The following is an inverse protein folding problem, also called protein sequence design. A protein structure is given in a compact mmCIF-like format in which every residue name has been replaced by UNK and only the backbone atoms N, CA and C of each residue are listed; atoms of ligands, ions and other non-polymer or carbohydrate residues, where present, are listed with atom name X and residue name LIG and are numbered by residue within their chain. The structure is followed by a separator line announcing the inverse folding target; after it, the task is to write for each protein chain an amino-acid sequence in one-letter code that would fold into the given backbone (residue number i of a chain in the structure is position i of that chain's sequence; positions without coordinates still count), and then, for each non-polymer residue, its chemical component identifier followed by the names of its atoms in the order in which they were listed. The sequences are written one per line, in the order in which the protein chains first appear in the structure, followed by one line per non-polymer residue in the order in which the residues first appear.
data_IF_381901287299
#
_entry.id   IF_381901287299
#
_cell.length_a   1.000
_cell.length_b   1.000
_cell.length_c   1.000
_cell.angle_alpha   90.00
_cell.angle_beta   90.00
_cell.angle_gamma   90.00
#
_symmetry.space_group_name_H-M   'P 1'
#
loop_
_entity.id
_entity.type
_entity.pdbx_description
1 polymer ?
#
# COMPACT_ATOMS: atom_id res chain seq x y z
N UNK A 1 3.31 16.42 -61.42
CA UNK A 1 2.86 15.24 -60.76
C UNK A 1 3.42 14.66 -59.61
N UNK A 2 2.91 14.97 -58.88
CA UNK A 2 4.21 13.62 -57.48
C UNK A 2 3.59 13.85 -55.94
N UNK A 3 3.70 12.85 -55.64
CA UNK A 3 3.50 12.44 -53.91
C UNK A 3 2.38 12.15 -53.55
N UNK A 4 1.42 11.37 -53.84
CA UNK A 4 -0.02 10.38 -53.37
C UNK A 4 0.31 9.33 -52.75
N UNK A 5 1.62 9.14 -52.83
CA UNK A 5 1.83 7.43 -52.38
C UNK A 5 2.39 7.28 -51.18
N UNK A 6 3.05 8.82 -50.65
CA UNK A 6 4.03 8.65 -49.60
C UNK A 6 3.12 8.96 -48.01
N UNK A 7 1.94 9.22 -48.12
CA UNK A 7 1.15 9.98 -47.36
C UNK A 7 -0.07 8.50 -46.38
N UNK A 8 0.32 7.22 -46.89
CA UNK A 8 -0.78 6.51 -46.70
C UNK A 8 0.40 5.44 -45.37
N UNK A 9 1.82 5.31 -45.70
CA UNK A 9 2.75 5.06 -44.62
C UNK A 9 2.65 5.78 -43.53
N UNK A 10 2.94 7.29 -43.64
CA UNK A 10 2.90 8.25 -42.71
C UNK A 10 1.91 8.15 -41.97
N UNK A 11 0.75 7.82 -42.08
CA UNK A 11 -0.79 7.71 -41.47
C UNK A 11 -0.69 6.46 -40.97
N UNK A 12 -0.40 5.48 -41.55
CA UNK A 12 -0.20 3.74 -40.77
C UNK A 12 0.55 4.30 -39.83
N UNK A 13 1.83 4.66 -39.79
CA UNK A 13 2.83 4.54 -38.61
C UNK A 13 2.37 5.62 -37.64
N UNK A 14 1.62 6.40 -37.94
CA UNK A 14 0.88 7.48 -36.69
C UNK A 14 -0.36 6.85 -36.14
N UNK A 15 -1.21 6.00 -37.06
CA UNK A 15 -2.23 5.35 -36.45
C UNK A 15 -1.48 3.82 -35.44
N UNK A 16 -0.50 4.02 -35.51
CA UNK A 16 0.39 2.75 -34.82
C UNK A 16 0.79 3.25 -33.80
N UNK A 17 0.96 4.37 -33.47
CA UNK A 17 1.36 5.57 -32.31
C UNK A 17 -0.32 5.45 -31.21
N UNK A 18 -0.93 5.54 -31.56
CA UNK A 18 -2.64 6.01 -30.90
C UNK A 18 -2.93 4.35 -30.18
N UNK A 19 -2.44 4.32 -29.40
CA UNK A 19 -3.38 2.75 -28.77
C UNK A 19 -4.81 2.60 -28.40
N UNK A 20 -5.26 1.25 -28.43
CA UNK A 20 -6.72 1.30 -28.93
C UNK A 20 -7.59 1.83 -27.81
N UNK A 21 -6.38 1.67 -26.26
CA UNK A 21 -6.85 2.44 -25.37
C UNK A 21 -6.68 4.10 -25.65
N UNK A 22 -6.04 4.86 -26.51
CA UNK A 22 -6.21 5.86 -26.24
C UNK A 22 -7.52 6.45 -27.34
N UNK A 23 -8.08 5.47 -28.12
CA UNK A 23 -9.02 5.85 -29.40
C UNK A 23 -10.36 5.54 -28.24
N UNK A 24 -10.28 4.52 -27.03
CA UNK A 24 -11.19 4.55 -26.76
C UNK A 24 -11.42 6.02 -25.66
N UNK A 25 -10.79 6.10 -25.28
CA UNK A 25 -10.54 7.49 -24.39
C UNK A 25 -11.05 8.42 -24.90
N UNK A 26 -10.82 8.98 -26.20
CA UNK A 26 -10.70 9.61 -27.05
C UNK A 26 -12.59 9.30 -27.33
N UNK A 27 -13.05 8.49 -27.78
CA UNK A 27 -14.62 8.39 -27.75
C UNK A 27 -15.47 9.28 -26.22
N UNK A 28 -15.16 8.68 -25.60
CA UNK A 28 -15.46 8.65 -24.17
C UNK A 28 -15.84 9.90 -24.10
N UNK A 29 -14.56 10.78 -24.55
CA UNK A 29 -14.52 12.87 -24.15
C UNK A 29 -15.44 13.17 -24.95
N UNK A 30 -14.84 12.49 -26.31
CA UNK A 30 -16.22 13.33 -27.43
C UNK A 30 -17.66 12.86 -26.89
N UNK A 31 -18.13 12.07 -26.22
CA UNK A 31 -19.48 11.35 -25.83
C UNK A 31 -20.22 12.56 -24.92
N UNK A 32 -18.61 12.76 -23.94
CA UNK A 32 -18.82 14.01 -22.74
C UNK A 32 -19.28 15.28 -22.99
N UNK A 33 -18.34 15.40 -24.04
CA UNK A 33 -18.70 16.81 -24.79
C UNK A 33 -19.83 16.88 -25.83
N UNK A 34 -20.70 16.05 -26.51
CA UNK A 34 -21.55 15.76 -26.95
C UNK A 34 -22.49 15.79 -25.89
N UNK A 35 -22.70 14.80 -24.52
CA UNK A 35 -23.84 15.13 -23.40
C UNK A 35 -24.05 17.01 -22.09
N UNK A 36 -22.30 17.64 -22.74
CA UNK A 36 -22.36 18.80 -22.04
C UNK A 36 -23.03 19.46 -23.01
N UNK A 37 -23.00 19.67 -24.64
CA UNK A 37 -23.60 20.19 -25.51
C UNK A 37 -25.02 20.06 -25.19
N UNK A 38 -25.89 19.23 -24.95
CA UNK A 38 -26.92 18.28 -25.18
C UNK A 38 -27.83 19.55 -23.69
N UNK A 39 -26.51 19.53 -22.12
CA UNK A 39 -27.26 19.44 -21.16
C UNK A 39 -27.85 21.15 -21.61
N UNK A 40 -26.77 21.65 -21.67
CA UNK A 40 -26.44 23.24 -22.31
C UNK A 40 -27.87 23.86 -23.10
N UNK A 41 -27.90 23.41 -24.15
CA UNK A 41 -29.58 23.41 -25.01
C UNK A 41 -30.70 23.01 -24.34
N UNK A 42 -30.65 21.84 -23.38
CA UNK A 42 -31.63 21.48 -22.47
C UNK A 42 -31.80 22.80 -21.72
N UNK A 43 -31.31 23.26 -20.86
CA UNK A 43 -30.97 24.48 -19.98
C UNK A 43 -31.61 26.18 -20.23
N UNK A 44 -31.15 25.87 -22.10
CA UNK A 44 -31.92 26.97 -22.73
C UNK A 44 -33.01 26.74 -23.07
N UNK A 45 -33.15 25.83 -23.68
CA UNK A 45 -34.91 25.88 -23.51
C UNK A 45 -35.85 25.63 -22.54
N UNK A 46 -35.43 25.66 -20.70
CA UNK A 46 -35.82 25.59 -19.93
C UNK A 46 -35.85 27.42 -19.84
N UNK A 47 -34.99 27.97 -19.66
CA UNK A 47 -35.11 29.58 -19.70
C UNK A 47 -36.11 30.48 -20.39
N UNK A 48 -36.29 29.61 -21.70
CA UNK A 48 -36.58 30.67 -22.76
C UNK A 48 -38.49 30.02 -22.38
N UNK A 49 -38.92 28.60 -21.81
CA UNK A 49 -39.82 28.33 -21.46
C UNK A 49 -40.48 29.33 -20.19
N UNK A 50 -39.10 28.91 -19.18
CA UNK A 50 -39.89 30.13 -17.88
C UNK A 50 -40.23 31.34 -18.20
N UNK A 51 -39.28 32.18 -19.59
CA UNK A 51 -39.95 33.65 -19.84
C UNK A 51 -41.77 33.27 -20.62
N UNK A 52 -41.61 32.54 -21.62
CA UNK A 52 -42.97 32.47 -22.42
C UNK A 52 -44.08 31.80 -21.14
N UNK A 53 -43.61 31.63 -19.83
CA UNK A 53 -44.81 31.06 -19.12
C UNK A 53 -44.62 32.78 -18.11
N UNK A 54 -43.82 32.89 -17.96
CA UNK A 54 -44.22 34.33 -17.44
C UNK A 54 -45.42 35.43 -18.28
N UNK A 55 -44.90 35.49 -19.68
CA UNK A 55 -45.58 36.14 -20.55
C UNK A 55 -46.99 35.85 -20.69
N UNK A 56 -47.35 34.96 -20.86
CA UNK A 56 -48.44 34.16 -20.52
C UNK A 56 -49.79 34.15 -19.17
N UNK A 57 -48.79 34.26 -18.31
CA UNK A 57 -49.08 34.63 -16.67
C UNK A 57 -49.61 35.99 -16.89
N UNK A 58 -48.93 37.00 -17.72
CA UNK A 58 -49.33 38.26 -17.66
C UNK A 58 -50.74 38.72 -18.41
N UNK A 59 -50.66 37.64 -19.13
CA UNK A 59 -51.57 37.58 -20.39
C UNK A 59 -53.12 36.94 -19.81
N UNK A 60 -53.07 36.71 -18.94
CA UNK A 60 -54.31 35.71 -18.06
C UNK A 60 -54.24 34.53 -18.75
N UNK A 61 -53.68 33.99 -19.65
CA UNK A 61 -54.02 32.52 -20.09
C UNK A 61 -53.20 31.69 -19.09
N UNK A 62 -53.99 31.17 -18.36
CA UNK A 62 -53.65 30.41 -17.41
C UNK A 62 -53.68 28.82 -17.52
N UNK A 63 -54.25 28.28 -18.72
CA UNK A 63 -54.37 27.24 -18.96
C UNK A 63 -53.16 26.74 -19.94
N UNK A 64 -52.61 27.55 -21.09
CA UNK A 64 -51.45 27.33 -21.65
C UNK A 64 -50.06 27.36 -21.07
N UNK A 65 -50.51 28.41 -19.68
CA UNK A 65 -48.93 28.51 -18.84
C UNK A 65 -49.06 27.01 -18.30
N UNK A 66 -50.12 26.53 -17.78
CA UNK A 66 -50.03 25.12 -17.01
C UNK A 66 -49.54 24.06 -18.06
N UNK A 67 -49.92 24.00 -19.20
CA UNK A 67 -49.58 23.04 -20.47
C UNK A 67 -47.76 23.12 -20.29
N UNK A 68 -47.15 24.46 -20.23
CA UNK A 68 -46.12 24.90 -20.77
C UNK A 68 -45.02 24.27 -19.15
N UNK A 69 -45.78 24.75 -18.03
CA UNK A 69 -45.27 24.07 -16.78
C UNK A 69 -45.10 23.03 -16.72
N UNK A 70 -46.28 22.09 -17.15
CA UNK A 70 -45.76 20.02 -17.46
C UNK A 70 -44.40 20.06 -18.11
N UNK A 71 -44.08 21.08 -19.34
CA UNK A 71 -43.25 20.51 -20.67
C UNK A 71 -41.98 20.74 -19.52
N UNK A 72 -42.21 22.22 -19.14
CA UNK A 72 -40.80 22.48 -18.18
C UNK A 72 -40.48 21.19 -17.36
N UNK A 73 -41.59 20.67 -16.58
CA UNK A 73 -41.09 19.82 -15.27
C UNK A 73 -40.68 18.68 -15.89
N UNK A 74 -40.88 18.39 -17.55
CA UNK A 74 -40.79 16.71 -17.57
C UNK A 74 -39.24 17.07 -18.71
N UNK A 75 -38.75 18.55 -19.48
CA UNK A 75 -37.44 18.77 -19.26
C UNK A 75 -36.19 18.86 -18.14
N UNK A 76 -36.88 19.75 -17.21
CA UNK A 76 -36.13 18.94 -15.88
C UNK A 76 -35.51 17.96 -15.30
N UNK A 77 -36.92 16.90 -15.23
CA UNK A 77 -36.15 15.38 -15.57
C UNK A 77 -35.52 14.69 -16.11
N UNK A 78 -35.48 14.83 -17.68
CA UNK A 78 -34.38 14.96 -18.70
C UNK A 78 -32.92 15.74 -18.51
N UNK A 79 -33.42 17.04 -17.82
CA UNK A 79 -31.55 17.36 -17.60
C UNK A 79 -31.18 16.68 -16.86
N UNK A 80 -31.99 16.26 -15.53
CA UNK A 80 -31.05 15.27 -14.02
C UNK A 80 -30.56 14.17 -14.77
N UNK A 81 -31.50 13.44 -15.00
CA UNK A 81 -31.04 12.02 -16.00
C UNK A 81 -29.76 12.32 -16.77
N UNK A 82 -29.53 13.33 -17.97
CA UNK A 82 -28.79 13.50 -18.50
C UNK A 82 -27.36 14.10 -17.21
N UNK A 83 -27.49 15.02 -16.78
CA UNK A 83 -26.49 15.06 -15.65
C UNK A 83 -25.75 14.16 -14.92
N UNK A 84 -26.46 13.13 -14.39
CA UNK A 84 -26.45 11.95 -13.58
C UNK A 84 -25.32 11.04 -14.99
N UNK A 85 -26.04 10.98 -16.10
CA UNK A 85 -25.16 10.05 -17.63
C UNK A 85 -23.87 10.96 -17.39
N UNK A 86 -23.71 12.11 -17.65
CA UNK A 86 -22.31 13.01 -17.62
C UNK A 86 -22.01 12.87 -16.41
N UNK A 87 -22.50 12.96 -15.25
CA UNK A 87 -21.07 12.17 -14.16
C UNK A 87 -20.50 10.60 -14.30
N UNK A 88 -21.51 9.78 -14.74
CA UNK A 88 -21.04 8.14 -15.23
C UNK A 88 -19.85 8.22 -16.20
N UNK A 89 -20.05 9.11 -17.02
CA UNK A 89 -18.77 9.46 -17.91
C UNK A 89 -17.63 10.08 -17.85
N UNK A 90 -17.54 10.97 -16.79
CA UNK A 90 -16.43 11.90 -16.29
C UNK A 90 -15.41 10.29 -14.79
N UNK A 91 -16.43 9.96 -14.19
CA UNK A 91 -16.14 8.78 -13.55
C UNK A 91 -15.40 7.67 -14.39
N UNK A 92 -16.03 7.26 -14.94
CA UNK A 92 -15.53 6.52 -16.56
C UNK A 92 -14.40 7.03 -16.79
N UNK A 93 -14.07 8.02 -17.48
CA UNK A 93 -12.23 8.53 -17.71
C UNK A 93 -11.56 8.82 -16.57
N UNK A 94 -12.25 9.02 -15.45
CA UNK A 94 -11.33 8.67 -13.92
C UNK A 94 -11.06 7.27 -14.16
N UNK A 95 -11.73 6.49 -13.97
CA UNK A 95 -11.35 4.67 -13.52
C UNK A 95 -10.18 4.56 -14.92
N UNK A 96 -10.07 5.14 -15.88
CA UNK A 96 -9.76 4.62 -17.08
C UNK A 96 -8.17 5.57 -16.73
N UNK A 97 -8.37 6.61 -16.37
CA UNK A 97 -6.72 7.52 -16.35
C UNK A 97 -6.09 6.95 -14.74
N UNK A 98 -7.36 6.34 -13.77
CA UNK A 98 -5.96 5.48 -12.67
C UNK A 98 -5.81 4.03 -13.17
N UNK A 99 -6.33 3.29 -14.39
CA UNK A 99 -5.90 1.95 -14.34
C UNK A 99 -4.76 2.44 -15.75
N UNK A 100 -4.47 3.42 -16.70
CA UNK A 100 -3.58 3.82 -17.05
C UNK A 100 -2.29 3.69 -15.97
N UNK A 101 -2.36 4.80 -15.08
CA UNK A 101 -1.26 4.65 -13.70
C UNK A 101 -0.81 3.72 -13.25
N UNK A 102 -2.06 2.54 -13.29
CA UNK A 102 -1.84 1.53 -12.31
C UNK A 102 -1.28 0.34 -13.78
N UNK A 103 -1.29 0.68 -15.03
CA UNK A 103 -0.25 -0.30 -15.46
C UNK A 103 0.88 -0.14 -15.81
N UNK A 104 1.07 1.20 -15.59
CA UNK A 104 2.31 1.60 -15.31
C UNK A 104 3.38 1.44 -14.13
N UNK A 105 2.61 1.47 -13.00
CA UNK A 105 3.06 0.99 -11.66
C UNK A 105 3.58 -0.74 -12.00
N UNK A 106 3.15 -1.19 -12.56
CA UNK A 106 3.06 -3.39 -12.88
C UNK A 106 4.45 -3.12 -13.62
N UNK A 107 3.89 -2.76 -14.83
CA UNK A 107 5.33 -2.44 -15.60
C UNK A 107 6.90 -2.09 -14.80
N UNK A 108 6.50 -1.08 -13.94
CA UNK A 108 7.74 -0.72 -12.97
C UNK A 108 7.81 -2.37 -12.40
N UNK A 109 7.36 -2.86 -11.56
CA UNK A 109 7.86 -3.94 -10.69
C UNK A 109 8.23 -5.08 -11.45
N UNK A 110 7.71 -5.39 -12.77
CA UNK A 110 8.47 -6.11 -14.31
C UNK A 110 9.66 -5.89 -13.86
N UNK A 111 10.66 -4.65 -14.44
CA UNK A 111 11.44 -4.13 -14.58
C UNK A 111 12.41 -4.44 -13.24
N UNK A 112 11.93 -3.94 -11.90
CA UNK A 112 12.24 -4.09 -11.03
C UNK A 112 12.50 -6.05 -10.65
N UNK A 113 11.70 -7.00 -11.08
CA UNK A 113 11.57 -7.95 -10.66
C UNK A 113 13.00 -8.48 -11.77
N UNK A 114 12.96 -8.16 -12.63
CA UNK A 114 13.88 -8.59 -13.59
C UNK A 114 15.81 -8.22 -13.23
N UNK A 115 15.71 -6.83 -12.97
CA UNK A 115 16.25 -6.45 -12.08
C UNK A 115 17.19 -7.06 -10.64
N UNK A 116 16.33 -7.64 -10.42
CA UNK A 116 16.35 -8.44 -9.15
C UNK A 116 16.84 -9.72 -9.32
N UNK A 117 16.50 -10.44 -10.51
CA UNK A 117 16.58 -11.43 -11.31
C UNK A 117 18.05 -11.48 -11.57
N UNK A 118 18.59 -10.94 -12.23
CA UNK A 118 20.42 -10.34 -12.51
C UNK A 118 21.29 -9.87 -11.82
N UNK A 119 20.63 -9.33 -10.49
CA UNK A 119 21.39 -9.11 -9.26
C UNK A 119 21.15 -10.97 -8.77
N UNK A 120 20.57 -11.61 -8.53
CA UNK A 120 20.60 -12.66 -7.69
C UNK A 120 21.19 -13.74 -8.79
N UNK A 121 21.49 -13.53 -10.26
CA UNK A 121 21.89 -14.73 -11.07
C UNK A 121 22.91 -13.72 -10.46
N UNK A 122 23.82 -12.96 -10.33
CA UNK A 122 25.38 -12.11 -10.22
C UNK A 122 26.14 -13.06 -9.13
N UNK A 123 25.41 -12.73 -7.95
CA UNK A 123 24.90 -13.05 -6.92
C UNK A 123 24.60 -14.46 -6.43
N UNK A 124 24.67 -15.63 -7.68
CA UNK A 124 24.45 -17.18 -7.82
C UNK A 124 24.77 -17.83 -6.43
N UNK A 125 24.40 -18.63 -6.26
CA UNK A 125 24.63 -19.79 -4.84
C UNK A 125 26.15 -20.12 -5.00
N UNK A 126 26.04 -20.34 -6.03
CA UNK A 126 28.08 -21.02 -6.46
C UNK A 126 29.01 -20.13 -5.79
N UNK A 127 29.23 -18.60 -6.21
CA UNK A 127 29.83 -17.87 -5.73
C UNK A 127 29.80 -17.59 -3.88
N UNK A 128 28.13 -17.79 -2.98
CA UNK A 128 28.10 -17.75 -1.66
C UNK A 128 28.76 -19.25 -0.98
N UNK A 129 28.61 -20.26 -2.00
CA UNK A 129 28.93 -21.72 -1.03
C UNK A 129 30.29 -21.74 -1.72
N UNK A 130 31.20 -21.15 -2.76
CA UNK A 130 32.59 -21.45 -2.69
C UNK A 130 33.14 -20.33 -1.74
N UNK A 131 32.41 -18.94 -1.52
CA UNK A 131 32.87 -18.16 -0.60
C UNK A 131 32.68 -19.18 1.14
N UNK A 132 31.80 -19.58 1.59
CA UNK A 132 31.54 -20.57 2.77
C UNK A 132 32.51 -22.17 2.91
N UNK A 133 33.39 -22.38 1.63
CA UNK A 133 33.74 -23.40 1.31
C UNK A 133 35.33 -23.02 2.03
N UNK A 134 36.02 -21.83 1.38
CA UNK A 134 36.70 -21.53 1.47
C UNK A 134 36.70 -20.62 3.14
N UNK A 135 36.06 -20.45 3.56
CA UNK A 135 35.73 -20.18 4.93
C UNK A 135 35.72 -20.79 6.38
N UNK A 136 35.29 -22.30 6.03
CA UNK A 136 35.31 -23.38 6.48
C UNK A 136 36.77 -23.83 6.37
N UNK A 137 37.11 -24.00 4.97
CA UNK A 137 39.06 -24.78 5.10
C UNK A 137 39.26 -23.68 5.34
N UNK A 138 39.61 -22.24 6.02
CA UNK A 138 40.43 -21.51 6.60
C UNK A 138 40.03 -21.51 8.26
N UNK A 139 39.06 -21.80 8.71
CA UNK A 139 38.49 -22.35 10.43
C UNK A 139 39.59 -23.12 10.59
N UNK A 140 39.37 -24.54 9.82
CA UNK A 140 40.06 -25.72 10.03
C UNK A 140 41.27 -25.78 10.01
N UNK A 141 41.88 -24.64 8.83
CA UNK A 141 42.91 -24.67 8.87
C UNK A 141 43.78 -23.79 9.82
N UNK A 142 42.96 -22.76 10.56
CA UNK A 142 43.04 -22.18 11.86
C UNK A 142 43.28 -22.90 13.28
N UNK A 143 42.18 -23.98 12.81
CA UNK A 143 42.27 -24.98 14.11
C UNK A 143 43.20 -26.14 14.36
N UNK A 144 43.94 -26.67 12.99
CA UNK A 144 45.12 -27.09 12.81
C UNK A 144 46.19 -26.64 13.24
N UNK A 145 46.74 -25.37 12.95
CA UNK A 145 47.56 -24.49 13.21
C UNK A 145 47.44 -24.20 15.20
N UNK A 146 46.10 -23.97 15.37
CA UNK A 146 45.76 -24.27 17.07
C UNK A 146 46.22 -25.24 17.76
N UNK A 147 45.88 -26.46 17.19
CA UNK A 147 46.36 -28.05 17.38
C UNK A 147 47.83 -27.95 17.68
N UNK A 148 48.13 -27.68 16.34
CA UNK A 148 49.80 -28.29 16.84
C UNK A 148 50.27 -26.59 16.88
N UNK A 149 49.91 -25.79 17.75
CA UNK A 149 50.46 -25.20 18.63
C UNK A 149 50.58 -25.43 19.70
N UNK A 150 49.07 -25.62 19.79
CA UNK A 150 48.84 -26.12 21.41
C UNK A 150 49.39 -27.60 21.94
N UNK A 151 49.65 -28.58 20.33
CA UNK A 151 50.43 -30.01 20.57
C UNK A 151 51.81 -29.80 20.84
N UNK A 152 52.28 -28.93 20.59
CA UNK A 152 54.06 -28.21 20.35
C UNK A 152 53.47 -27.63 21.83
N UNK A 153 53.18 -26.48 22.23
CA UNK A 153 53.17 -26.00 23.96
C UNK A 153 52.67 -26.98 24.92
N UNK A 154 51.69 -27.69 24.63
CA UNK A 154 51.24 -28.63 25.68
C UNK A 154 52.08 -29.97 25.79
N UNK A 155 52.66 -30.60 24.91
CA UNK A 155 53.40 -31.67 24.90
C UNK A 155 54.83 -31.20 25.54
N UNK A 156 55.17 -29.99 26.02
CA UNK A 156 56.41 -29.56 26.33
C UNK A 156 56.65 -29.13 27.91
N UNK A 157 55.26 -28.15 27.84
CA UNK A 157 54.83 -27.88 29.62
C UNK A 157 53.99 -27.83 30.30
N UNK A 158 52.75 -28.56 30.10
CA UNK A 158 51.80 -29.36 31.22
C UNK A 158 52.32 -30.67 31.17
N UNK A 159 53.36 -31.01 32.01
CA UNK A 159 54.01 -32.41 32.92
C UNK A 159 52.82 -32.72 33.79
N UNK A 160 52.39 -33.69 34.22
CA UNK A 160 51.51 -33.69 35.64
C UNK A 160 51.70 -32.85 36.69
N UNK A 161 52.94 -32.37 37.11
CA UNK A 161 53.34 -32.07 37.88
C UNK A 161 52.92 -30.52 38.36
N UNK A 162 52.38 -29.94 37.91
CA UNK A 162 51.59 -28.60 38.34
C UNK A 162 50.17 -28.68 38.53
N UNK A 163 49.48 -30.34 38.36
CA UNK A 163 47.62 -29.91 38.21
C UNK A 163 47.35 -29.71 39.93
N UNK A 164 48.07 -30.11 41.01
CA UNK A 164 48.02 -30.55 42.18
C UNK A 164 47.98 -29.10 42.87
N UNK A 165 48.88 -28.16 42.46
CA UNK A 165 49.34 -26.89 42.84
C UNK A 165 48.11 -26.15 42.23
N UNK A 166 47.63 -25.99 40.97
CA UNK A 166 46.91 -25.45 40.18
C UNK A 166 45.45 -25.32 40.66
N UNK A 167 45.32 -26.52 41.25
CA UNK A 167 44.13 -27.14 41.98
C UNK A 167 43.90 -26.34 43.61
N UNK A 168 44.67 -26.74 43.89
CA UNK A 168 45.00 -25.83 45.44
C UNK A 168 44.73 -24.20 44.96
N UNK A 169 45.28 -23.58 44.41
CA UNK A 169 44.75 -21.99 43.50
C UNK A 169 43.54 -22.43 43.24
N UNK A 170 43.13 -22.79 42.91
CA UNK A 170 41.54 -22.91 42.49
C UNK A 170 40.88 -23.18 43.53
N UNK A 171 40.71 -24.30 44.87
CA UNK A 171 40.10 -24.34 45.60
C UNK A 171 40.05 -22.78 46.68
N UNK A 172 41.30 -22.24 46.42
CA UNK A 172 41.55 -21.00 47.08
C UNK A 172 40.78 -19.70 46.66
N UNK A 173 40.23 -19.88 45.21
CA UNK A 173 40.15 -18.94 44.68
C UNK A 173 38.49 -19.39 44.93
N UNK A 174 38.01 -20.42 44.15
CA UNK A 174 36.32 -20.73 44.75
C UNK A 174 36.18 -20.14 46.55
N UNK A 175 37.19 -20.85 47.14
CA UNK A 175 36.63 -20.23 48.53
C UNK A 175 36.77 -18.64 49.06
N UNK A 176 37.32 -17.72 48.37
CA UNK A 176 37.37 -16.57 48.79
C UNK A 176 35.69 -16.33 48.39
N UNK A 177 35.33 -16.70 47.25
CA UNK A 177 33.86 -16.20 46.28
C UNK A 177 33.00 -16.83 47.34
N UNK A 178 33.08 -17.75 47.96
CA UNK A 178 32.00 -18.32 49.60
C UNK A 178 32.21 -17.48 50.26
N UNK A 179 33.21 -16.81 51.20
CA UNK A 179 33.35 -16.07 52.64
C UNK A 179 32.72 -14.53 52.36
N UNK A 180 32.61 -13.90 50.77
CA UNK A 180 32.21 -12.63 50.46
C UNK A 180 30.63 -12.84 50.15
N UNK A 181 29.67 -14.02 50.40
CA UNK A 181 28.44 -14.37 50.22
C UNK A 181 27.40 -14.55 51.73
N UNK A 182 27.90 -13.97 53.10
CA UNK A 182 27.41 -13.16 54.01
C UNK A 182 26.87 -11.97 53.84
N UNK A 183 25.27 -12.42 53.45
CA UNK A 183 24.39 -11.46 52.53
C UNK A 183 23.77 -11.09 54.32
N UNK A 184 23.66 -9.94 54.74
CA UNK A 184 23.16 -9.54 55.93
C UNK A 184 22.13 -9.45 56.34
N UNK A 185 20.97 -10.20 57.16
CA UNK A 185 19.40 -10.16 57.30
C UNK A 185 18.99 -8.79 57.08
N UNK A 186 17.77 -9.32 55.89
CA UNK A 186 16.72 -8.02 55.53
C UNK A 186 15.66 -7.54 56.33
N UNK A 187 15.52 -6.42 56.83
CA UNK A 187 15.10 -5.89 57.15
C UNK A 187 13.17 -5.81 56.60
N UNK A 188 12.42 -6.71 57.89
CA UNK A 188 11.01 -6.86 58.10
C UNK A 188 10.20 -5.41 58.05
N UNK A 189 9.87 -4.66 57.52
CA UNK A 189 8.80 -3.16 57.71
C UNK A 189 8.17 -3.26 56.75
N UNK A 190 6.85 -3.47 56.89
CA UNK A 190 5.83 -3.68 56.59
C UNK A 190 5.89 -2.47 55.29
N UNK A 191 5.66 -2.06 54.17
CA UNK A 191 5.90 -0.68 52.96
C UNK A 191 3.89 -0.28 53.29
N UNK A 192 3.83 1.13 53.25
CA UNK A 192 2.45 0.95 53.15
C UNK A 192 1.82 1.56 52.12
N UNK A 193 0.32 0.78 52.53
CA UNK A 193 -0.61 0.57 51.16
C UNK A 193 -1.25 1.29 50.46
N UNK A 194 -0.69 1.91 49.02
CA UNK A 194 -1.14 2.72 47.87
C UNK A 194 -2.51 2.20 47.57
N UNK A 195 -3.54 3.14 48.12
CA UNK A 195 -4.95 3.08 47.29
C UNK A 195 -5.24 2.43 46.22
N UNK A 196 -5.88 1.78 45.81
CA UNK A 196 -6.24 1.82 44.01
C UNK A 196 -7.23 2.33 43.43
N UNK A 197 -7.07 2.82 42.34
CA UNK A 197 -8.14 3.87 41.77
C UNK A 197 -9.24 3.18 41.30
N UNK A 198 -10.12 3.66 41.45
CA UNK A 198 -11.90 3.22 41.70
C UNK A 198 -12.23 2.56 40.00
N UNK A 199 -12.66 1.96 40.07
CA UNK A 199 -13.69 0.94 38.86
C UNK A 199 -14.77 1.98 38.55
N UNK A 200 -14.54 2.38 37.49
CA UNK A 200 -15.69 3.16 36.82
C UNK A 200 -16.65 1.91 36.54
N UNK A 201 -17.99 2.05 36.86
CA UNK A 201 -19.26 0.73 36.76
C UNK A 201 -19.68 1.66 35.36
N UNK A 202 -19.10 0.64 34.44
CA UNK A 202 -19.85 1.26 32.94
C UNK A 202 -21.27 0.06 32.95
N UNK A 203 -22.75 0.52 32.94
CA UNK A 203 -23.64 0.15 32.52
C UNK A 203 -23.99 -1.33 31.89
N UNK A 204 -24.23 -2.43 32.58
CA UNK A 204 -24.43 -3.79 31.50
C UNK A 204 -26.15 -3.59 30.92
N UNK A 205 -26.42 -2.45 31.19
CA UNK A 205 -28.20 -2.51 30.61
C UNK A 205 -28.24 -2.34 29.20
N UNK A 206 -27.57 -1.65 28.59
CA UNK A 206 -27.45 -1.31 26.83
C UNK A 206 -26.98 -2.52 25.95
N UNK A 207 -27.07 -4.13 26.36
CA UNK A 207 -25.89 -4.96 25.42
C UNK A 207 -27.46 -5.58 24.95
N UNK A 208 -28.57 -5.93 26.26
CA UNK A 208 -29.84 -7.01 25.99
C UNK A 208 -30.32 -5.89 24.93
N UNK A 209 -31.13 -4.99 25.10
CA UNK A 209 -32.08 -4.50 24.11
C UNK A 209 -31.49 -4.50 22.52
N UNK A 210 -30.35 -4.30 22.05
CA UNK A 210 -29.87 -4.49 20.91
C UNK A 210 -29.96 -5.86 20.29
N UNK A 211 -29.80 -7.20 21.29
CA UNK A 211 -30.32 -8.40 20.47
C UNK A 211 -31.52 -8.75 20.33
N UNK A 212 -32.70 -8.18 20.67
CA UNK A 212 -33.92 -8.79 20.62
C UNK A 212 -35.01 -7.99 19.48
N UNK A 213 -34.43 -6.97 19.24
CA UNK A 213 -34.51 -6.55 17.98
C UNK A 213 -33.78 -7.05 16.67
N UNK A 214 -33.01 -7.69 16.66
CA UNK A 214 -32.69 -8.57 15.49
C UNK A 214 -32.95 -10.12 15.18
N UNK A 215 -34.12 -10.29 15.58
CA UNK A 215 -34.69 -11.78 15.28
C UNK A 215 -36.39 -11.47 15.16
#
# INVERSE_FOLDING_TARGET
MGNLFGRSKARAAREAKVSATDRAILQIKQQRDKVKKYQKRLTAQIDNEVEIIRKLVQQGQKQKALLLLKKKKYTEKVLEKTDNELMTIENLIMDIEYKNVEQNVLKGIEVGNEALKKLNAVFSIEKIEALLEETEEGIQKQQEINELITGIRVGNELSDENDDELNEELNNILGEQEIQRELPEVPTEELPEIEKPEKIKATKEKRERLLVEAQ
#
